data_IF_302653928542
#
_entry.id   IF_302653928542
#
_cell.length_a   1.000
_cell.length_b   1.000
_cell.length_c   1.000
_cell.angle_alpha   90.00
_cell.angle_beta   90.00
_cell.angle_gamma   90.00
#
_symmetry.space_group_name_H-M   'P 1'
#
loop_
_entity.id
_entity.type
_entity.pdbx_description
1 polymer ?
#
# COMPACT_ATOMS: atom_id res chain seq x y z
N UNK A 1 5.48 -15.11 4.15
CA UNK A 1 4.22 -15.92 3.80
C UNK A 1 5.02 -16.89 4.14
N UNK A 2 4.41 -18.13 4.69
CA UNK A 2 5.06 -19.70 4.38
C UNK A 2 4.29 -20.11 2.59
N UNK A 3 5.24 -20.68 2.24
CA UNK A 3 4.70 -20.96 0.99
C UNK A 3 3.26 -21.97 1.22
N UNK A 4 2.73 -21.55 -0.03
CA UNK A 4 0.94 -22.14 0.40
C UNK A 4 0.33 -21.95 1.54
N UNK A 5 0.53 -20.79 1.99
CA UNK A 5 -0.77 -20.01 3.38
C UNK A 5 -0.78 -18.65 2.64
N UNK A 6 -2.43 -18.88 3.45
CA UNK A 6 -3.05 -17.38 2.87
C UNK A 6 -2.47 -16.59 3.93
N UNK A 7 -1.58 -16.84 4.56
CA UNK A 7 -1.38 -15.97 5.83
C UNK A 7 -0.68 -14.36 5.61
N UNK A 8 -1.24 -13.57 5.75
CA UNK A 8 -0.60 -12.20 5.82
C UNK A 8 -0.55 -11.32 7.24
N UNK A 9 0.61 -11.03 7.92
CA UNK A 9 0.71 -10.50 8.94
C UNK A 9 -0.02 -8.96 8.90
N UNK A 10 -1.50 -8.94 8.57
CA UNK A 10 -2.45 -7.78 8.98
C UNK A 10 -3.04 -8.14 9.91
N UNK A 11 -4.04 -6.32 10.49
CA UNK A 11 -5.05 -6.90 11.44
C UNK A 11 -6.22 -5.59 11.16
N UNK A 12 -7.42 -6.21 11.17
CA UNK A 12 -8.56 -4.77 11.06
C UNK A 12 -8.94 -4.56 12.22
N UNK A 13 -8.44 -2.95 11.78
CA UNK A 13 -8.88 -2.03 12.87
C UNK A 13 -10.34 -1.47 12.12
N UNK A 14 -11.06 -0.92 13.40
CA UNK A 14 -12.33 -0.31 13.55
C UNK A 14 -11.93 0.94 13.19
N UNK A 15 -12.87 1.54 12.31
CA UNK A 15 -12.72 3.19 12.35
C UNK A 15 -14.04 3.60 13.36
N UNK A 16 -14.11 4.96 13.14
CA UNK A 16 -14.97 5.98 14.05
C UNK A 16 -16.71 5.13 13.86
N UNK A 17 -16.51 5.12 12.63
CA UNK A 17 -18.36 4.51 12.41
C UNK A 17 -18.10 3.85 11.72
N UNK A 18 -17.49 2.73 11.19
CA UNK A 18 -17.40 1.59 10.24
C UNK A 18 -16.47 0.59 11.35
N UNK A 19 -16.56 -0.54 11.67
CA UNK A 19 -16.07 -1.89 11.76
C UNK A 19 -15.12 -2.24 10.74
N UNK A 20 -14.30 -2.93 11.08
CA UNK A 20 -13.02 -3.15 10.07
C UNK A 20 -13.01 -2.11 8.57
N UNK A 21 -12.50 -0.62 9.05
CA UNK A 21 -12.36 0.59 8.11
C UNK A 21 -10.98 -0.04 7.56
N UNK A 22 -10.22 -0.10 8.57
CA UNK A 22 -8.48 -0.19 8.07
C UNK A 22 -7.79 -1.31 7.97
N UNK A 23 -6.76 -1.71 7.57
CA UNK A 23 -5.96 -2.71 7.63
C UNK A 23 -4.61 -2.33 7.97
N UNK A 24 -4.16 -2.83 9.40
CA UNK A 24 -3.02 -2.31 9.59
C UNK A 24 -2.13 -3.85 9.19
N UNK A 25 -0.80 -3.31 8.35
CA UNK A 25 -0.63 -4.22 7.94
C UNK A 25 1.40 -4.33 8.11
N UNK A 26 2.15 -5.10 8.27
CA UNK A 26 3.87 -4.59 8.64
C UNK A 26 3.94 -4.25 6.73
N UNK A 27 5.48 -3.61 6.64
CA UNK A 27 6.01 -3.63 5.61
C UNK A 27 5.80 -4.53 4.11
N UNK A 28 5.77 -4.59 2.98
CA UNK A 28 5.52 -6.13 2.83
C UNK A 28 7.13 -6.67 2.06
N UNK A 29 8.23 -7.66 2.77
CA UNK A 29 8.88 -8.52 2.18
C UNK A 29 8.64 -9.16 0.96
N UNK A 30 9.60 -8.94 0.39
CA UNK A 30 10.09 -9.41 -1.07
C UNK A 30 9.33 -10.68 -1.17
N UNK A 31 9.26 -11.56 -1.00
CA UNK A 31 8.36 -12.57 -0.52
C UNK A 31 6.65 -12.95 -0.43
N UNK A 32 6.62 -11.58 -0.21
CA UNK A 32 5.11 -11.00 0.77
C UNK A 32 4.87 -10.56 -0.45
N UNK A 33 5.11 -9.74 -1.35
CA UNK A 33 4.76 -8.17 -2.18
C UNK A 33 3.54 -9.01 -3.06
N UNK A 34 3.21 -10.46 -3.54
CA UNK A 34 2.16 -11.29 -4.18
C UNK A 34 0.49 -11.28 -3.06
N UNK A 35 1.04 -11.69 -2.23
CA UNK A 35 0.28 -11.52 -0.81
C UNK A 35 -0.38 -10.33 -0.39
N UNK A 36 0.34 -9.42 -0.36
CA UNK A 36 0.09 -7.93 -0.38
C UNK A 36 -1.17 -7.43 -1.63
N UNK A 37 -1.40 -7.43 -2.75
CA UNK A 37 -1.96 -6.89 -3.94
C UNK A 37 -2.95 -8.07 -3.81
N UNK A 38 -2.67 -9.01 -3.85
CA UNK A 38 -3.82 -10.56 -3.25
C UNK A 38 -5.06 -10.14 -2.57
N UNK A 39 -4.50 -9.51 -1.08
CA UNK A 39 -4.87 -8.40 0.12
C UNK A 39 -5.81 -7.75 -0.62
N UNK A 40 -5.25 -6.70 -1.02
CA UNK A 40 -5.34 -4.89 -1.68
C UNK A 40 -6.97 -5.56 -2.42
N UNK A 41 -6.44 -6.48 -3.64
CA UNK A 41 -8.00 -6.75 -4.81
C UNK A 41 -9.11 -7.60 -3.93
N UNK A 42 -9.05 -8.95 -2.91
CA UNK A 42 -9.70 -8.71 -1.85
C UNK A 42 -10.79 -8.07 -1.41
N UNK A 43 -10.15 -7.58 -0.32
CA UNK A 43 -10.54 -6.67 0.51
C UNK A 43 -11.46 -5.46 -0.14
N UNK A 44 -10.98 -5.05 -1.85
CA UNK A 44 -11.14 -4.05 -2.40
C UNK A 44 -10.56 -2.57 -1.93
N UNK A 45 -9.46 -3.14 -1.40
CA UNK A 45 -8.98 -1.26 -1.06
C UNK A 45 -8.94 -0.58 -1.91
N UNK A 46 -9.03 0.87 -1.77
CA UNK A 46 -8.72 1.78 -2.71
C UNK A 46 -7.80 3.01 -2.33
N UNK A 47 -7.13 2.79 -0.91
CA UNK A 47 -5.81 3.68 -0.45
C UNK A 47 -4.97 2.42 0.36
N UNK A 48 -3.89 2.86 0.07
CA UNK A 48 -2.72 2.07 0.83
C UNK A 48 -1.99 3.63 1.50
N UNK A 49 -1.99 3.70 2.99
CA UNK A 49 -1.03 4.55 3.56
C UNK A 49 0.11 3.87 3.46
N UNK A 50 1.23 4.20 3.11
CA UNK A 50 2.77 4.32 3.68
C UNK A 50 3.42 5.46 4.41
N UNK A 51 3.97 4.74 5.88
CA UNK A 51 4.26 5.44 6.87
C UNK A 51 5.92 5.13 6.69
N UNK A 52 6.67 4.42 6.15
CA UNK A 52 7.76 4.38 6.02
C UNK A 52 8.79 4.85 4.84
N UNK A 53 10.03 4.80 4.85
CA UNK A 53 11.05 4.91 3.37
C UNK A 53 11.37 3.18 3.12
N UNK A 54 11.85 3.19 1.61
CA UNK A 54 12.14 1.83 1.63
C UNK A 54 13.61 1.19 2.61
N UNK A 55 14.30 2.66 2.30
CA UNK A 55 15.44 2.32 3.33
C UNK A 55 16.07 3.40 4.59
N UNK A 56 16.15 3.48 5.68
CA UNK A 56 15.96 3.91 7.22
C UNK A 56 17.58 3.91 7.42
N UNK A 57 18.12 5.12 7.53
CA UNK A 57 19.86 4.76 8.05
C UNK A 57 20.73 3.93 7.48
N UNK A 58 20.43 3.31 5.93
CA UNK A 58 20.89 1.93 5.87
C UNK A 58 20.43 0.85 6.27
N UNK A 59 19.43 0.90 6.76
CA UNK A 59 18.56 -0.44 6.89
C UNK A 59 17.25 -0.30 5.95
N UNK A 60 16.96 -1.76 5.39
CA UNK A 60 15.80 -1.77 4.38
C UNK A 60 14.31 -2.20 5.60
N UNK A 61 13.74 -1.21 5.33
CA UNK A 61 12.01 -1.11 5.77
C UNK A 61 11.22 -2.10 5.39
N UNK A 62 10.67 -2.01 3.78
CA UNK A 62 10.25 -2.05 3.26
C UNK A 62 10.36 -2.62 2.23
N UNK A 63 9.99 -3.49 1.49
CA UNK A 63 10.42 -3.75 -0.15
C UNK A 63 9.74 -3.09 -0.94
N UNK A 64 9.95 -2.19 -1.86
CA UNK A 64 9.10 -1.57 -2.66
C UNK A 64 8.42 -2.83 -3.35
N UNK A 65 6.87 -2.59 -3.53
CA UNK A 65 5.84 -3.38 -4.08
C UNK A 65 5.36 -3.18 -5.25
N UNK A 66 5.48 -1.88 -5.47
CA UNK A 66 4.77 -1.03 -6.66
C UNK A 66 5.65 -1.00 -7.86
N UNK A 67 4.97 -1.12 -8.90
CA UNK A 67 6.00 -1.31 -10.57
C UNK A 67 6.40 -0.06 -10.84
N UNK A 68 7.08 0.38 -11.59
CA UNK A 68 7.26 1.45 -12.74
C UNK A 68 6.98 1.99 -13.68
N UNK A 69 5.99 0.59 -13.99
CA UNK A 69 5.07 0.49 -15.43
C UNK A 69 4.02 0.03 -15.18
N UNK A 70 4.54 -1.48 -14.69
CA UNK A 70 3.31 -2.54 -14.75
C UNK A 70 3.85 -3.95 -14.51
N UNK A 71 3.77 -4.08 -13.35
CA UNK A 71 4.09 -5.47 -13.02
C UNK A 71 2.57 -6.83 -12.76
N UNK A 72 2.68 -7.97 -12.91
CA UNK A 72 1.57 -8.89 -12.47
C UNK A 72 2.06 -9.66 -11.18
N UNK A 73 1.58 -9.64 -10.28
CA UNK A 73 1.17 -10.27 -8.93
C UNK A 73 0.25 -11.24 -9.06
N UNK A 74 0.57 -12.56 -9.10
CA UNK A 74 0.23 -13.79 -9.16
C UNK A 74 -1.16 -13.44 -10.38
N UNK A 75 -2.46 -13.00 -9.69
CA UNK A 75 -3.89 -12.86 -10.53
C UNK A 75 -3.78 -11.25 -10.83
N UNK A 76 -3.87 -10.46 -9.96
CA UNK A 76 -3.38 -9.23 -10.03
C UNK A 76 -2.63 -8.57 -10.72
N UNK A 77 -2.77 -8.31 -12.43
CA UNK A 77 -1.93 -6.69 -12.62
C UNK A 77 -2.40 -5.51 -11.95
N UNK A 78 -1.02 -5.16 -11.70
CA UNK A 78 -1.15 -3.45 -11.46
C UNK A 78 -0.19 -2.36 -12.51
N UNK A 79 -0.79 -1.58 -12.58
CA UNK A 79 -0.06 -0.31 -13.70
C UNK A 79 0.02 0.56 -12.98
N UNK A 80 0.98 1.52 -13.24
CA UNK A 80 1.20 2.76 -12.47
C UNK A 80 0.39 3.94 -13.39
N UNK A 81 -0.38 4.52 -13.06
CA UNK A 81 -0.87 5.58 -13.93
C UNK A 81 -0.54 7.01 -14.12
N UNK A 82 -0.30 7.45 -12.66
CA UNK A 82 0.19 8.56 -12.44
C UNK A 82 1.28 9.08 -10.86
N UNK A 83 2.02 9.75 -10.91
CA UNK A 83 2.77 10.00 -9.91
C UNK A 83 2.74 11.50 -9.88
N UNK A 84 2.15 12.22 -8.46
CA UNK A 84 1.85 13.31 -7.78
C UNK A 84 3.31 13.12 -6.93
N UNK A 85 4.12 14.83 -6.70
CA UNK A 85 5.13 14.55 -5.79
C UNK A 85 4.29 16.37 -5.03
N UNK A 86 4.15 16.03 -3.93
CA UNK A 86 3.75 16.81 -2.55
C UNK A 86 5.03 17.33 -1.64
N UNK A 87 4.68 18.18 -0.88
CA UNK A 87 6.12 18.25 0.11
C UNK A 87 6.07 17.20 1.46
N UNK A 88 5.39 16.98 1.88
CA UNK A 88 5.29 15.36 2.41
C UNK A 88 4.85 14.08 2.39
N UNK A 89 4.58 14.40 1.43
CA UNK A 89 4.25 12.98 0.63
C UNK A 89 4.39 12.84 -1.20
N UNK A 90 4.29 11.52 -1.60
CA UNK A 90 4.36 11.23 -2.92
C UNK A 90 3.35 10.16 -2.89
N UNK A 91 2.22 10.44 -4.06
CA UNK A 91 0.85 10.26 -4.11
C UNK A 91 1.31 9.17 -5.27
N UNK A 92 0.60 8.25 -5.36
CA UNK A 92 0.75 6.77 -6.68
C UNK A 92 -0.60 6.35 -6.91
N UNK A 93 -1.31 6.58 -8.36
CA UNK A 93 -2.42 6.08 -9.02
C UNK A 93 -2.23 5.06 -9.61
N UNK A 94 -2.69 3.55 -9.30
CA UNK A 94 -2.43 2.61 -9.95
C UNK A 94 -4.03 2.30 -10.12
N UNK A 95 -3.94 1.49 -11.55
CA UNK A 95 -4.98 1.04 -11.78
C UNK A 95 -4.77 -0.97 -11.79
N UNK A 96 -5.63 -1.55 -11.07
CA UNK A 96 -5.45 -2.90 -10.72
C UNK A 96 -6.56 -3.40 -11.71
N UNK A 97 -6.30 -4.61 -12.02
CA UNK A 97 -7.08 -5.80 -12.55
C UNK A 97 -6.60 -6.72 -12.52
N UNK A 98 -8.04 -7.79 -12.36
CA UNK A 98 -7.90 -9.54 -12.11
C UNK A 98 -8.00 -10.21 -13.34
N UNK A 99 -6.69 -10.97 -13.71
CA UNK A 99 -7.26 -11.48 -15.29
C UNK A 99 -7.62 -13.07 -15.01
N UNK A 100 -8.28 -13.27 -14.16
CA UNK A 100 -9.35 -14.17 -13.73
C UNK A 100 -11.05 -13.76 -13.38
N UNK A 101 -11.01 -12.68 -13.46
CA UNK A 101 -12.14 -11.65 -13.06
C UNK A 101 -13.12 -11.50 -14.61
N UNK A 102 -14.41 -12.60 -14.61
CA UNK A 102 -15.01 -12.41 -15.35
C UNK A 102 -15.57 -11.51 -16.15
N UNK A 103 -15.53 -10.04 -14.99
CA UNK A 103 -16.62 -8.67 -14.96
C UNK A 103 -15.32 -8.15 -15.56
N UNK A 104 -13.99 -8.39 -16.11
CA UNK A 104 -12.62 -7.37 -16.28
C UNK A 104 -12.63 -6.34 -15.69
N UNK A 105 -13.60 -6.36 -14.56
CA UNK A 105 -13.20 -5.16 -13.32
C UNK A 105 -11.92 -4.74 -13.23
N UNK A 106 -12.13 -3.31 -13.00
CA UNK A 106 -11.21 -2.25 -13.11
C UNK A 106 -10.79 -1.60 -12.03
N UNK A 107 -10.08 -1.28 -11.18
CA UNK A 107 -9.84 -0.49 -9.89
C UNK A 107 -8.54 0.11 -9.85
N UNK A 108 -9.19 1.82 -9.75
CA UNK A 108 -8.07 2.38 -8.93
C UNK A 108 -7.91 2.36 -7.47
N UNK A 109 -6.49 2.08 -7.31
CA UNK A 109 -6.07 2.73 -5.90
C UNK A 109 -4.85 3.84 -5.86
N UNK A 110 -5.16 4.49 -4.74
CA UNK A 110 -4.45 5.17 -4.24
C UNK A 110 -3.07 4.70 -3.26
N UNK A 111 -1.69 5.12 -3.43
CA UNK A 111 -0.76 5.58 -2.80
C UNK A 111 -0.19 6.13 -1.94
N UNK A 112 -0.23 6.52 -0.65
CA UNK A 112 0.31 8.17 -0.07
C UNK A 112 1.39 7.53 0.70
N UNK A 113 2.76 7.65 0.16
CA UNK A 113 3.90 7.29 0.60
C UNK A 113 4.33 8.70 1.57
N UNK A 114 4.13 8.89 3.02
CA UNK A 114 4.53 9.85 3.55
C UNK A 114 5.70 10.09 4.07
N UNK A 115 6.55 11.22 3.55
CA UNK A 115 7.88 11.47 3.68
C UNK A 115 8.28 11.99 5.14
N UNK A 116 7.21 12.76 5.81
CA UNK A 116 6.73 13.60 6.63
C UNK A 116 7.76 13.16 8.14
N UNK A 117 7.65 11.65 8.33
CA UNK A 117 7.75 10.84 9.42
C UNK A 117 9.40 11.08 10.12
N UNK A 118 9.69 11.83 11.43
CA UNK A 118 10.95 11.66 12.04
C UNK A 118 11.71 10.45 12.31
N UNK A 119 12.97 9.84 12.00
CA UNK A 119 13.58 8.90 12.98
C UNK A 119 12.85 8.62 14.46
N UNK A 120 12.84 9.85 14.67
CA UNK A 120 12.59 10.10 16.17
C UNK A 120 12.08 11.02 16.58
N UNK A 121 10.53 10.76 17.43
CA UNK A 121 9.59 11.89 17.67
C UNK A 121 8.39 11.37 16.69
N UNK A 122 7.44 12.76 16.62
CA UNK A 122 6.52 12.89 15.66
C UNK A 122 6.71 13.99 14.86
N UNK A 123 6.05 14.29 13.44
CA UNK A 123 5.83 15.52 12.71
C UNK A 123 5.95 17.00 13.49
N UNK A 124 6.84 17.66 13.15
CA UNK A 124 7.03 18.71 13.89
C UNK A 124 5.34 19.54 13.88
N UNK A 125 4.98 19.11 12.68
CA UNK A 125 3.21 19.70 12.04
C UNK A 125 2.34 18.57 11.87
N UNK A 126 1.16 18.46 12.20
CA UNK A 126 0.42 17.62 12.08
C UNK A 126 -0.38 18.11 10.65
N UNK A 127 0.26 18.83 9.71
CA UNK A 127 -0.80 19.44 8.20
C UNK A 127 -0.63 18.29 7.55
N UNK A 128 0.66 17.60 7.11
CA UNK A 128 0.57 16.31 6.33
C UNK A 128 0.25 14.98 6.93
N UNK A 129 -0.32 14.78 7.62
CA UNK A 129 -1.05 14.22 7.92
C UNK A 129 -2.51 14.01 7.63
N UNK A 130 -2.63 15.09 8.21
CA UNK A 130 -4.14 15.98 8.03
C UNK A 130 -4.41 15.88 6.41
N UNK A 131 -3.41 15.68 5.48
CA UNK A 131 -3.59 16.04 4.19
C UNK A 131 -4.30 14.23 3.70
N UNK A 132 -3.83 13.29 4.66
CA UNK A 132 -3.75 12.17 4.11
C UNK A 132 -4.95 11.38 4.83
N UNK A 133 -6.05 12.19 5.28
CA UNK A 133 -7.09 11.43 6.11
C UNK A 133 -8.43 12.30 5.35
#
# INVERSE_FOLDING_TARGET
GLRNSDYINASFMNGYRQKDAFIATQGPLAQTVTDFWSMIWEWKTCSIVMLTELVEKGRDQCTKYWPDTSSTYRDVTVELYSIEKHQDYTLRTFHISNCKSKDHSCRTVQQFQFHGWPDVGAPNTATGMLDLI
#
